data_IF_416349365973
#
_entry.id   IF_416349365973
#
_cell.length_a   1.000
_cell.length_b   1.000
_cell.length_c   1.000
_cell.angle_alpha   90.00
_cell.angle_beta   90.00
_cell.angle_gamma   90.00
#
_symmetry.space_group_name_H-M   'P 1'
#
loop_
_entity.id
_entity.type
_entity.pdbx_description
1 polymer ?
#
# COMPACT_ATOMS: atom_id res chain seq x y z
N UNK A 1 77.91 -36.87 25.55
CA UNK A 1 76.45 -37.19 25.43
C UNK A 1 75.44 -36.61 26.00
N UNK A 2 74.85 -35.69 25.38
CA UNK A 2 73.72 -34.74 25.75
C UNK A 2 73.13 -34.69 24.46
N UNK A 3 71.63 -35.54 25.08
CA UNK A 3 70.39 -35.83 24.62
C UNK A 3 69.58 -34.64 24.87
N UNK A 4 69.38 -33.97 23.01
CA UNK A 4 68.31 -32.58 22.80
C UNK A 4 66.98 -33.71 22.90
N UNK A 5 66.11 -32.82 23.90
CA UNK A 5 64.94 -33.04 24.12
C UNK A 5 64.15 -32.27 22.88
N UNK A 6 63.67 -32.20 21.57
CA UNK A 6 62.80 -31.11 20.60
C UNK A 6 61.60 -31.40 21.22
N UNK A 7 61.04 -30.30 21.60
CA UNK A 7 59.38 -29.89 21.68
C UNK A 7 58.38 -29.72 20.39
N UNK A 8 58.07 -30.89 19.85
CA UNK A 8 57.44 -30.39 19.06
C UNK A 8 55.89 -29.54 19.86
N UNK A 9 55.86 -28.25 19.24
CA UNK A 9 54.91 -27.50 19.11
C UNK A 9 53.77 -27.55 18.60
N UNK A 10 52.66 -28.39 18.76
CA UNK A 10 51.32 -29.10 18.06
C UNK A 10 50.76 -27.33 18.06
N UNK A 11 50.96 -26.67 16.67
CA UNK A 11 50.03 -25.70 16.80
C UNK A 11 48.25 -26.39 16.88
N UNK A 12 47.77 -25.76 17.27
CA UNK A 12 45.98 -25.62 17.47
C UNK A 12 46.20 -24.58 16.26
N UNK A 13 45.52 -25.28 14.89
CA UNK A 13 44.91 -25.10 14.12
C UNK A 13 43.59 -24.45 14.17
N UNK A 14 43.39 -23.29 14.48
CA UNK A 14 41.85 -22.50 14.47
C UNK A 14 40.89 -23.08 13.32
N UNK A 15 40.38 -24.89 13.36
CA UNK A 15 39.60 -25.40 13.05
C UNK A 15 38.04 -23.95 13.05
N UNK A 16 38.14 -22.94 12.31
CA UNK A 16 36.97 -22.12 12.00
C UNK A 16 35.74 -23.28 11.30
N UNK A 17 34.99 -23.74 11.54
CA UNK A 17 33.99 -24.65 10.81
C UNK A 17 32.42 -23.29 10.44
N UNK A 18 32.41 -23.40 9.28
CA UNK A 18 31.01 -22.32 8.84
C UNK A 18 30.20 -23.48 8.10
N UNK A 19 28.93 -23.51 9.27
CA UNK A 19 28.03 -23.94 9.02
C UNK A 19 26.72 -23.20 8.39
N UNK A 20 26.08 -23.69 7.84
CA UNK A 20 24.55 -22.78 6.97
C UNK A 20 23.69 -23.15 7.71
N UNK A 21 22.90 -22.46 8.11
CA UNK A 21 21.79 -22.53 8.60
C UNK A 21 21.08 -23.35 8.08
N UNK A 22 19.73 -24.79 8.56
CA UNK A 22 18.65 -25.53 7.98
C UNK A 22 17.63 -24.78 8.18
N UNK A 23 16.42 -25.05 7.26
CA UNK A 23 14.98 -24.57 7.48
C UNK A 23 14.15 -25.38 7.36
N UNK A 24 13.41 -25.78 8.20
CA UNK A 24 11.97 -26.42 8.53
C UNK A 24 11.10 -25.48 7.09
N UNK A 25 10.94 -25.86 6.50
CA UNK A 25 10.10 -24.82 5.37
C UNK A 25 8.48 -25.01 5.93
N UNK A 26 8.14 -26.13 6.48
CA UNK A 26 6.49 -26.10 7.05
C UNK A 26 6.84 -25.07 8.07
N UNK A 27 7.29 -25.32 9.16
CA UNK A 27 7.77 -24.10 10.22
C UNK A 27 7.48 -22.58 9.92
N UNK A 28 8.46 -22.48 8.95
CA UNK A 28 8.81 -21.54 8.18
C UNK A 28 7.54 -20.48 7.66
N UNK A 29 6.52 -21.23 6.66
CA UNK A 29 5.41 -20.94 6.17
C UNK A 29 4.30 -20.54 7.29
N UNK A 30 4.31 -21.50 8.30
CA UNK A 30 3.28 -21.43 9.52
C UNK A 30 3.93 -20.25 10.48
N UNK A 31 4.54 -19.49 10.36
CA UNK A 31 5.30 -18.47 11.46
C UNK A 31 5.10 -17.29 10.23
N UNK A 32 5.84 -17.28 9.14
CA UNK A 32 4.58 -16.50 8.27
C UNK A 32 3.38 -16.02 8.33
N UNK A 33 2.56 -16.88 7.72
CA UNK A 33 1.23 -17.02 7.51
C UNK A 33 0.39 -16.74 8.72
N UNK A 34 0.94 -16.80 10.04
CA UNK A 34 0.15 -16.80 11.27
C UNK A 34 0.89 -15.41 11.79
N UNK A 35 1.78 -14.49 11.82
CA UNK A 35 2.61 -14.21 12.56
C UNK A 35 3.26 -12.92 11.85
N UNK A 36 3.29 -12.66 10.40
CA UNK A 36 3.21 -11.56 9.65
C UNK A 36 1.65 -10.39 9.60
N UNK A 37 0.62 -11.37 9.70
CA UNK A 37 -0.27 -10.69 9.54
C UNK A 37 -1.19 -10.48 10.29
N UNK A 38 -1.85 -9.26 11.40
CA UNK A 38 -2.47 -9.10 12.03
C UNK A 38 -3.75 -9.31 11.88
N UNK A 39 -4.08 -8.81 10.44
CA UNK A 39 -5.09 -8.88 9.37
C UNK A 39 -5.77 -9.84 8.00
N UNK A 40 -6.30 -10.37 8.02
CA UNK A 40 -6.74 -11.23 7.47
C UNK A 40 -6.97 -10.94 6.15
N UNK A 41 -7.80 -9.85 6.07
CA UNK A 41 -8.06 -9.20 4.82
C UNK A 41 -7.20 -8.78 3.45
N UNK A 42 -6.04 -8.48 3.98
CA UNK A 42 -4.85 -8.60 3.47
C UNK A 42 -4.36 -8.95 2.60
N UNK A 43 -4.76 -10.41 2.19
CA UNK A 43 -4.83 -11.84 1.57
C UNK A 43 -5.29 -10.89 -0.03
N UNK A 44 -6.21 -10.70 0.05
CA UNK A 44 -6.89 -9.69 -1.44
C UNK A 44 -6.70 -9.13 -1.77
N UNK A 45 -5.75 -7.94 -1.07
CA UNK A 45 -5.07 -6.53 -1.64
C UNK A 45 -3.16 -6.95 -1.96
N UNK A 46 -2.90 -8.30 -1.25
CA UNK A 46 -1.73 -8.89 -1.97
C UNK A 46 -2.17 -9.18 -3.22
N UNK A 47 -3.21 -10.27 -3.63
CA UNK A 47 -3.50 -10.69 -4.64
C UNK A 47 -3.77 -9.92 -5.59
N UNK A 48 -4.49 -8.93 -5.67
CA UNK A 48 -4.70 -7.68 -6.36
C UNK A 48 -3.29 -6.84 -7.19
N UNK A 49 -2.78 -6.61 -5.91
CA UNK A 49 -1.15 -5.97 -6.06
C UNK A 49 -0.67 -6.80 -6.86
N UNK A 50 -0.29 -7.86 -6.89
CA UNK A 50 -0.02 -8.75 -7.89
C UNK A 50 -0.23 -9.03 -9.32
N UNK A 51 -1.31 -8.80 -9.05
CA UNK A 51 -2.20 -8.71 -10.57
C UNK A 51 -1.70 -7.38 -11.09
N UNK A 52 -2.14 -6.76 -10.61
CA UNK A 52 -1.53 -5.41 -11.07
C UNK A 52 0.20 -4.96 -11.23
N UNK A 53 1.00 -5.53 -10.82
CA UNK A 53 2.16 -6.23 -11.05
C UNK A 53 2.52 -6.56 -12.02
N UNK A 54 1.52 -7.68 -12.56
CA UNK A 54 1.59 -8.61 -13.52
C UNK A 54 1.38 -7.90 -15.00
N UNK A 55 0.13 -6.98 -14.73
CA UNK A 55 -0.15 -6.17 -16.04
C UNK A 55 0.73 -4.69 -16.08
N UNK A 56 1.39 -4.16 -14.96
CA UNK A 56 2.48 -3.18 -15.88
C UNK A 56 3.70 -4.14 -16.20
N UNK A 57 4.06 -4.81 -15.86
CA UNK A 57 5.23 -6.06 -16.36
C UNK A 57 4.79 -5.79 -17.82
N UNK A 58 4.02 -6.76 -18.42
CA UNK A 58 3.07 -6.93 -19.62
C UNK A 58 3.46 -5.56 -20.77
N UNK A 59 2.86 -4.26 -19.98
CA UNK A 59 3.07 -3.14 -20.15
C UNK A 59 4.30 -2.66 -20.96
N UNK A 60 4.98 -3.24 -20.18
CA UNK A 60 6.70 -2.83 -20.10
C UNK A 60 6.83 -3.53 -21.14
N UNK A 61 7.19 -4.47 -20.82
CA UNK A 61 7.86 -5.21 -22.00
C UNK A 61 7.38 -5.48 -23.71
N UNK A 62 6.22 -4.95 -23.14
CA UNK A 62 5.12 -4.67 -24.85
C UNK A 62 5.83 -3.51 -25.54
N UNK A 63 6.58 -2.39 -24.26
CA UNK A 63 7.23 -1.61 -25.04
C UNK A 63 8.51 -1.97 -25.92
N UNK A 64 9.07 -3.00 -26.34
CA UNK A 64 9.88 -3.86 -27.02
C UNK A 64 9.29 -4.40 -27.82
N UNK A 65 8.15 -5.35 -27.58
CA UNK A 65 7.13 -6.14 -28.24
C UNK A 65 6.27 -6.12 -28.45
N UNK A 66 5.36 -5.02 -29.25
CA UNK A 66 3.99 -4.73 -28.93
C UNK A 66 2.87 -5.99 -29.01
N UNK A 67 2.91 -6.48 -29.77
CA UNK A 67 2.37 -8.38 -30.01
C UNK A 67 2.19 -8.33 -28.89
N UNK A 68 3.19 -8.69 -27.58
CA UNK A 68 2.90 -9.71 -26.52
C UNK A 68 1.34 -8.69 -26.32
N UNK A 69 0.97 -7.37 -26.34
CA UNK A 69 -0.20 -7.11 -25.46
C UNK A 69 -1.56 -7.41 -26.18
N UNK A 70 -1.78 -7.45 -27.03
CA UNK A 70 -2.87 -7.58 -28.33
C UNK A 70 -3.67 -6.12 -28.43
N UNK A 71 -4.56 -6.44 -28.47
CA UNK A 71 -6.04 -5.53 -28.39
C UNK A 71 -7.05 -5.75 -27.42
N UNK A 72 -6.46 -6.53 -26.54
CA UNK A 72 -7.01 -6.49 -24.74
C UNK A 72 -6.54 -5.37 -23.81
N UNK A 73 -7.71 -5.13 -23.16
CA UNK A 73 -7.70 -4.10 -21.84
C UNK A 73 -7.17 -4.81 -20.75
N UNK A 74 -6.35 -4.51 -20.08
CA UNK A 74 -5.70 -5.05 -18.90
C UNK A 74 -6.35 -4.70 -17.76
N UNK A 75 -7.07 -5.85 -16.70
CA UNK A 75 -8.25 -6.05 -15.98
C UNK A 75 -7.92 -7.12 -14.90
N UNK A 76 -8.63 -6.79 -14.07
CA UNK A 76 -8.38 -7.63 -12.81
C UNK A 76 -9.71 -8.33 -12.38
N UNK A 77 -9.99 -9.60 -12.68
CA UNK A 77 -11.34 -10.32 -12.77
C UNK A 77 -11.08 -11.04 -11.62
N UNK A 78 -12.36 -10.92 -10.46
CA UNK A 78 -12.45 -11.96 -9.28
C UNK A 78 -13.82 -12.43 -9.42
N UNK A 79 -13.64 -13.51 -9.27
CA UNK A 79 -14.81 -14.90 -9.17
C UNK A 79 -14.83 -15.56 -7.85
N UNK A 80 -16.55 -15.33 -7.26
CA UNK A 80 -16.64 -16.13 -5.96
C UNK A 80 -17.79 -17.36 -6.56
N UNK A 81 -17.52 -18.33 -5.90
CA UNK A 81 -18.46 -19.40 -5.95
C UNK A 81 -18.61 -19.67 -4.59
N UNK A 82 -20.08 -19.04 -3.85
CA UNK A 82 -20.10 -19.53 -2.86
C UNK A 82 -20.73 -20.92 -2.17
N UNK A 83 -21.18 -21.69 -3.23
CA UNK A 83 -21.34 -22.83 -2.91
C UNK A 83 -20.54 -23.71 -3.32
N UNK A 84 -19.19 -23.58 -3.42
CA UNK A 84 -17.92 -24.61 -3.65
C UNK A 84 -17.16 -23.76 -2.78
N UNK A 85 -17.23 -22.55 -2.16
CA UNK A 85 -16.64 -21.58 -1.44
C UNK A 85 -14.97 -21.85 -1.57
N UNK A 86 -14.85 -21.19 -3.17
CA UNK A 86 -14.26 -20.85 -4.10
C UNK A 86 -14.08 -19.20 -4.61
N UNK A 87 -12.52 -18.51 -3.98
CA UNK A 87 -12.49 -17.82 -4.24
C UNK A 87 -11.80 -17.48 -5.71
N UNK A 88 -11.40 -16.84 -6.53
CA UNK A 88 -10.41 -16.77 -8.12
C UNK A 88 -10.12 -15.12 -8.07
N UNK A 89 -9.18 -15.16 -7.94
CA UNK A 89 -8.21 -13.31 -8.98
C UNK A 89 -7.20 -14.11 -9.50
N UNK A 90 -7.71 -13.41 -11.25
CA UNK A 90 -7.59 -13.50 -12.54
C UNK A 90 -6.47 -12.54 -13.03
N UNK A 91 -5.67 -11.97 -13.72
CA UNK A 91 -5.14 -11.28 -14.45
C UNK A 91 -4.98 -11.71 -16.15
N UNK A 92 -5.21 -10.48 -17.00
CA UNK A 92 -4.52 -10.69 -18.09
C UNK A 92 -3.28 -10.16 -18.82
N UNK A 93 -1.97 -10.14 -17.68
CA UNK A 93 -1.02 -9.83 -17.38
C UNK A 93 0.05 -10.52 -18.47
N UNK A 94 1.27 -10.35 -17.44
CA UNK A 94 2.59 -11.22 -18.24
C UNK A 94 2.59 -12.75 -18.11
N UNK A 95 1.89 -13.25 -17.07
CA UNK A 95 1.97 -14.41 -16.88
C UNK A 95 3.30 -14.95 -16.50
N UNK A 96 3.36 -16.21 -16.30
CA UNK A 96 4.86 -17.00 -15.70
C UNK A 96 5.17 -18.08 -16.52
N UNK A 97 6.13 -18.55 -16.87
CA UNK A 97 7.04 -19.70 -17.59
C UNK A 97 7.25 -20.53 -16.47
N UNK A 98 7.78 -21.80 -16.75
CA UNK A 98 7.49 -22.97 -15.69
C UNK A 98 9.06 -22.41 -14.97
N UNK A 99 9.83 -22.12 -15.06
CA UNK A 99 10.82 -21.45 -14.42
C UNK A 99 10.59 -20.54 -13.63
N UNK A 100 9.99 -19.87 -14.22
CA UNK A 100 9.35 -18.75 -13.15
C UNK A 100 8.61 -18.89 -12.65
N UNK A 101 7.45 -19.92 -12.36
CA UNK A 101 6.39 -20.19 -11.63
C UNK A 101 7.13 -20.73 -10.21
N UNK A 102 8.58 -22.03 -10.62
CA UNK A 102 8.91 -22.81 -9.87
C UNK A 102 9.71 -21.66 -9.23
N UNK A 103 10.51 -20.40 -9.57
CA UNK A 103 11.43 -19.63 -9.15
C UNK A 103 10.66 -18.97 -7.45
N UNK A 104 9.78 -18.08 -8.21
CA UNK A 104 8.60 -16.71 -7.52
C UNK A 104 7.32 -17.71 -6.55
N UNK A 105 6.69 -18.87 -7.18
CA UNK A 105 6.44 -19.34 -5.91
C UNK A 105 6.77 -20.96 -5.29
N UNK A 106 7.91 -21.67 -5.55
CA UNK A 106 8.50 -22.58 -4.77
C UNK A 106 9.72 -22.03 -4.27
N UNK A 107 9.85 -20.95 -4.06
CA UNK A 107 11.41 -19.74 -3.06
C UNK A 107 10.34 -18.70 -2.64
N UNK A 108 10.52 -19.03 -1.15
CA UNK A 108 9.99 -17.97 -0.05
C UNK A 108 10.98 -16.56 0.00
N UNK A 109 9.98 -16.09 -0.28
CA UNK A 109 10.77 -14.14 -0.39
C UNK A 109 11.63 -14.00 -1.41
N UNK A 110 11.11 -14.96 -2.15
CA UNK A 110 11.74 -14.64 -3.61
C UNK A 110 10.94 -13.50 -4.15
N UNK A 111 11.25 -12.69 -4.62
CA UNK A 111 10.18 -11.70 -5.56
C UNK A 111 10.85 -11.69 -7.13
N UNK A 112 10.23 -12.04 -8.19
CA UNK A 112 9.99 -11.88 -9.58
C UNK A 112 9.63 -10.06 -9.32
N UNK A 113 8.77 -9.13 -9.20
CA UNK A 113 9.01 -7.78 -9.14
C UNK A 113 10.04 -7.36 -8.54
N UNK A 114 10.76 -7.81 -7.68
CA UNK A 114 12.31 -7.55 -6.86
C UNK A 114 13.27 -7.46 -8.11
N UNK A 115 13.33 -8.46 -8.97
CA UNK A 115 14.32 -8.91 -10.11
C UNK A 115 14.14 -8.26 -11.18
N UNK A 116 12.29 -7.84 -10.97
CA UNK A 116 12.49 -7.11 -12.41
C UNK A 116 12.99 -5.60 -12.58
N UNK A 117 12.31 -5.06 -10.75
CA UNK A 117 13.28 -3.86 -11.05
C UNK A 117 14.49 -3.60 -10.95
N UNK A 118 15.81 -4.62 -10.50
CA UNK A 118 17.27 -4.44 -10.77
C UNK A 118 17.36 -4.78 -12.39
N UNK A 119 16.18 -5.03 -12.78
CA UNK A 119 16.56 -4.99 -14.39
C UNK A 119 16.55 -3.74 -15.26
N UNK A 120 15.70 -3.00 -14.44
CA UNK A 120 15.54 -1.75 -15.41
C UNK A 120 16.34 -0.97 -14.82
N UNK A 121 16.57 0.63 -15.61
CA UNK A 121 17.74 1.10 -15.63
C UNK A 121 17.55 2.53 -15.06
N UNK A 122 17.62 3.44 -13.97
CA UNK A 122 17.82 4.72 -13.88
C UNK A 122 15.92 5.18 -14.22
N UNK A 123 16.13 6.56 -14.98
CA UNK A 123 14.56 6.70 -15.21
C UNK A 123 13.28 5.81 -14.93
N UNK A 124 14.03 4.57 -15.52
CA UNK A 124 12.96 3.69 -15.58
C UNK A 124 12.21 2.86 -14.75
N UNK A 125 12.94 2.63 -13.62
CA UNK A 125 12.92 2.09 -12.25
C UNK A 125 12.18 3.25 -11.60
N UNK A 126 12.11 4.48 -11.72
CA UNK A 126 11.12 5.64 -11.09
C UNK A 126 9.64 5.45 -11.30
N UNK A 127 9.00 5.33 -12.94
CA UNK A 127 8.02 5.24 -13.56
C UNK A 127 7.40 3.52 -13.33
N UNK A 128 8.24 2.68 -12.89
CA UNK A 128 7.56 1.51 -12.79
C UNK A 128 6.68 1.53 -11.36
N UNK A 129 5.27 1.76 -11.77
CA UNK A 129 5.01 1.26 -9.97
C UNK A 129 4.69 0.22 -9.16
N UNK A 130 5.42 -1.02 -9.21
CA UNK A 130 5.34 -1.83 -8.90
C UNK A 130 5.02 -1.86 -6.98
N UNK A 131 4.42 -3.40 -6.45
CA UNK A 131 3.93 -3.10 -5.37
C UNK A 131 4.59 -4.37 -4.47
N UNK A 132 4.89 -5.22 -5.37
CA UNK A 132 4.87 -6.93 -4.54
C UNK A 132 6.89 -6.96 -4.30
N UNK A 133 7.47 -6.31 -3.95
CA UNK A 133 8.77 -6.47 -3.80
C UNK A 133 9.55 -7.70 -3.01
N UNK A 134 8.23 -8.18 -1.63
CA UNK A 134 8.82 -8.80 -0.86
C UNK A 134 8.84 -10.64 -0.87
N UNK A 135 8.46 -10.90 -1.62
CA UNK A 135 8.23 -12.19 -2.63
C UNK A 135 7.36 -12.93 -1.23
N UNK A 136 6.36 -12.51 -0.27
CA UNK A 136 5.65 -13.36 0.86
C UNK A 136 4.40 -13.04 0.63
N UNK A 137 3.88 -11.95 -0.01
CA UNK A 137 2.53 -11.27 -0.07
C UNK A 137 1.46 -12.54 -0.64
N UNK A 138 1.89 -13.43 -1.74
CA UNK A 138 0.69 -14.76 -2.27
C UNK A 138 0.97 -15.64 -1.03
N UNK A 139 2.08 -15.74 0.23
CA UNK A 139 1.55 -16.81 0.96
C UNK A 139 0.70 -16.47 1.94
N UNK A 140 -0.10 -14.76 1.85
CA UNK A 140 -1.16 -15.04 2.69
C UNK A 140 -2.36 -15.59 2.29
N UNK A 141 -2.59 -15.73 1.04
CA UNK A 141 -3.72 -16.61 0.27
C UNK A 141 -4.21 -18.16 1.67
N UNK A 142 -2.74 -18.45 2.08
CA UNK A 142 -3.17 -19.81 3.10
C UNK A 142 -3.71 -18.92 4.56
N UNK A 143 -3.64 -18.29 4.87
CA UNK A 143 -4.57 -17.20 6.27
C UNK A 143 -6.19 -17.82 5.84
N UNK A 144 -6.70 -17.87 4.46
CA UNK A 144 -8.01 -18.07 4.46
C UNK A 144 -8.19 -19.09 3.64
N UNK A 145 -7.37 -20.32 3.17
CA UNK A 145 -7.51 -21.09 1.87
C UNK A 145 -6.78 -22.45 2.11
N UNK A 146 -7.13 -23.16 2.36
CA UNK A 146 -6.47 -24.62 2.99
C UNK A 146 -6.05 -25.31 1.79
N UNK A 147 -6.42 -24.46 0.55
CA UNK A 147 -5.83 -25.20 -0.71
C UNK A 147 -5.60 -23.81 -1.73
N UNK A 148 -4.59 -23.74 -2.48
CA UNK A 148 -4.21 -22.68 -3.41
C UNK A 148 -3.77 -23.24 -4.60
N UNK A 149 -4.63 -23.15 -5.88
CA UNK A 149 -4.52 -23.40 -7.32
C UNK A 149 -4.10 -22.32 -8.15
N UNK A 150 -3.28 -22.49 -9.02
CA UNK A 150 -2.30 -21.21 -9.51
C UNK A 150 -2.15 -21.91 -11.36
N UNK A 151 -2.99 -21.00 -12.31
CA UNK A 151 -3.04 -21.57 -13.71
C UNK A 151 -2.69 -20.21 -14.27
N UNK A 152 -1.26 -20.73 -14.77
CA UNK A 152 -0.64 -19.04 -15.65
C UNK A 152 -0.38 -19.74 -17.17
N UNK A 153 -0.24 -18.59 -18.03
CA UNK A 153 0.38 -18.75 -19.18
C UNK A 153 1.11 -17.74 -19.63
N UNK A 154 2.55 -17.47 -20.14
CA UNK A 154 3.29 -16.14 -19.95
C UNK A 154 2.96 -16.12 -21.58
N UNK A 155 3.15 -14.98 -21.62
CA UNK A 155 2.41 -13.96 -22.99
C UNK A 155 3.13 -14.30 -23.75
N UNK A 156 3.43 -14.41 -25.20
CA UNK A 156 3.47 -15.25 -26.03
C UNK A 156 4.16 -16.84 -25.98
N UNK A 157 4.08 -17.48 -25.06
CA UNK A 157 4.25 -18.99 -24.82
C UNK A 157 3.06 -19.82 -24.96
N UNK A 158 2.77 -20.68 -25.65
CA UNK A 158 1.85 -21.69 -25.76
C UNK A 158 1.42 -22.92 -24.89
N UNK A 159 2.46 -23.12 -24.39
CA UNK A 159 2.15 -23.97 -22.95
C UNK A 159 1.81 -23.17 -21.50
N UNK A 160 0.20 -23.49 -20.88
CA UNK A 160 0.16 -23.06 -19.78
C UNK A 160 0.30 -24.21 -18.58
N UNK A 161 0.44 -23.56 -17.40
CA UNK A 161 1.16 -24.49 -16.49
C UNK A 161 -0.17 -24.47 -15.31
N UNK A 162 -0.26 -25.46 -14.54
CA UNK A 162 -0.97 -25.11 -13.24
C UNK A 162 0.13 -25.51 -12.10
N UNK A 163 0.30 -24.72 -11.01
CA UNK A 163 0.58 -24.93 -9.60
C UNK A 163 -0.50 -25.34 -8.22
N UNK A 164 -0.47 -26.03 -8.01
CA UNK A 164 -0.58 -26.53 -6.60
C UNK A 164 -0.79 -26.64 -5.37
N UNK A 165 -0.40 -26.25 -4.02
CA UNK A 165 -0.52 -26.48 -2.87
C UNK A 165 -1.11 -26.44 -1.26
N UNK A 166 -0.68 -27.00 -0.72
CA UNK A 166 -1.95 -27.04 0.32
C UNK A 166 -1.15 -25.70 2.02
N UNK A 167 -0.37 -25.40 1.27
CA UNK A 167 1.01 -24.78 2.18
C UNK A 167 1.61 -25.40 3.13
N UNK A 168 1.98 -27.02 2.94
CA UNK A 168 2.59 -27.31 4.22
C UNK A 168 3.90 -28.01 3.81
N UNK A 169 4.47 -27.22 2.32
CA UNK A 169 5.29 -27.01 2.52
C UNK A 169 5.76 -27.86 0.87
N UNK A 170 4.94 -28.47 0.30
CA UNK A 170 5.04 -28.95 -0.75
C UNK A 170 4.05 -28.26 -1.77
N UNK A 171 4.38 -28.77 -3.31
CA UNK A 171 3.44 -28.24 -4.21
C UNK A 171 3.89 -29.15 -5.04
N UNK A 172 2.87 -29.30 -6.20
CA UNK A 172 2.37 -29.87 -7.54
C UNK A 172 2.20 -29.23 -8.67
N UNK A 173 3.42 -29.24 -9.90
CA UNK A 173 3.38 -28.86 -11.53
C UNK A 173 2.76 -29.59 -12.28
N UNK A 174 1.82 -28.93 -13.06
CA UNK A 174 1.04 -29.67 -13.97
C UNK A 174 1.31 -29.24 -15.64
N UNK A 175 0.99 -29.25 -16.47
CA UNK A 175 0.92 -29.15 -17.67
C UNK A 175 -0.56 -28.62 -17.89
N UNK A 176 -1.02 -27.85 -17.91
CA UNK A 176 -2.63 -27.75 -18.17
C UNK A 176 -2.79 -27.09 -20.26
N UNK A 177 -3.98 -26.95 -20.52
CA UNK A 177 -4.52 -26.63 -21.49
C UNK A 177 -4.66 -25.12 -21.29
N UNK A 178 -4.78 -23.79 -21.57
CA UNK A 178 -4.89 -22.34 -21.51
C UNK A 178 -5.31 -21.66 -22.51
N UNK A 179 -6.17 -20.88 -22.70
CA UNK A 179 -5.64 -20.24 -24.25
C UNK A 179 -5.76 -18.10 -23.40
N UNK A 180 -5.68 -18.14 -22.54
CA UNK A 180 -5.37 -17.02 -22.06
C UNK A 180 -4.39 -16.52 -21.75
N UNK A 181 -3.46 -15.72 -21.72
CA UNK A 181 -2.52 -14.93 -21.43
C UNK A 181 -2.62 -14.75 -19.85
N UNK A 182 -1.72 -14.67 -18.72
CA UNK A 182 -2.11 -13.81 -17.86
C UNK A 182 -2.17 -15.37 -16.35
N UNK A 183 -2.56 -14.74 -15.26
CA UNK A 183 -2.33 -15.81 -14.05
C UNK A 183 -4.47 -15.84 -13.34
N UNK A 184 -4.27 -16.87 -13.03
CA UNK A 184 -5.22 -17.19 -12.50
C UNK A 184 -5.27 -17.92 -11.15
N UNK A 185 -5.60 -16.84 -9.58
CA UNK A 185 -5.09 -17.95 -8.42
C UNK A 185 -6.72 -18.29 -7.73
N UNK A 186 -6.36 -19.78 -7.78
CA UNK A 186 -7.90 -20.15 -7.32
C UNK A 186 -7.81 -20.69 -5.62
N UNK A 187 -8.60 -19.57 -4.58
CA UNK A 187 -8.43 -19.96 -2.97
C UNK A 187 -9.47 -21.12 -3.10
N UNK A 188 -9.45 -22.48 -2.46
CA UNK A 188 -10.21 -22.86 -1.55
C UNK A 188 -10.25 -22.58 -0.46
N UNK A 189 -11.48 -21.93 0.03
CA UNK A 189 -12.05 -20.78 1.03
C UNK A 189 -11.92 -22.52 2.88
N UNK A 190 -10.98 -22.02 3.70
CA UNK A 190 -11.54 -22.50 4.78
C UNK A 190 -12.89 -22.45 5.72
N UNK A 191 -13.08 -23.67 6.07
CA UNK A 191 -14.52 -23.77 6.89
C UNK A 191 -14.90 -22.28 7.07
N UNK A 192 -14.31 -22.29 8.23
CA UNK A 192 -14.20 -20.80 9.20
C UNK A 192 -13.89 -19.38 8.53
N UNK A 193 -13.83 -19.55 7.24
CA UNK A 193 -12.97 -18.52 6.56
C UNK A 193 -14.50 -18.31 5.12
N UNK A 194 -15.38 -18.78 5.52
CA UNK A 194 -16.61 -18.72 4.24
C UNK A 194 -17.16 -17.28 4.07
N UNK A 195 -16.80 -16.34 5.22
CA UNK A 195 -16.67 -15.23 4.95
C UNK A 195 -16.69 -14.22 3.73
N UNK A 196 -15.39 -14.91 3.28
CA UNK A 196 -14.43 -14.41 1.93
C UNK A 196 -15.22 -14.99 0.65
N UNK A 197 -16.14 -15.98 0.73
CA UNK A 197 -17.01 -16.26 -0.43
C UNK A 197 -18.77 -15.81 -0.56
N UNK A 198 -18.45 -14.87 0.43
CA UNK A 198 -19.52 -13.20 -0.34
C UNK A 198 -19.32 -12.35 -0.81
N UNK A 199 -19.79 -12.26 -2.03
CA UNK A 199 -19.79 -11.11 -2.93
C UNK A 199 -19.40 -10.03 -2.43
N UNK A 200 -20.42 -9.39 -1.64
CA UNK A 200 -20.12 -7.89 -0.64
C UNK A 200 -19.32 -7.94 -0.06
N UNK A 201 -18.96 -8.87 0.85
CA UNK A 201 -17.40 -8.84 1.53
C UNK A 201 -16.47 -8.11 0.61
N UNK A 202 -16.22 -9.06 -0.67
CA UNK A 202 -15.56 -9.33 -1.33
C UNK A 202 -15.11 -7.48 -2.43
N UNK A 203 -16.39 -7.12 -2.18
CA UNK A 203 -16.49 -5.83 -2.95
C UNK A 203 -15.95 -4.57 -2.03
N UNK A 204 -16.22 -4.84 -0.72
CA UNK A 204 -15.81 -3.65 0.85
C UNK A 204 -14.55 -4.33 0.41
N UNK A 205 -14.08 -5.06 0.79
CA UNK A 205 -12.28 -4.88 0.37
C UNK A 205 -12.02 -4.78 -0.68
N UNK A 206 -11.84 -4.69 -2.04
CA UNK A 206 -11.45 -3.86 -2.82
C UNK A 206 -11.84 -2.81 -2.73
N UNK A 207 -13.23 -2.08 -2.57
CA UNK A 207 -12.93 -0.72 -2.16
C UNK A 207 -12.18 -0.23 -1.09
N UNK A 208 -11.91 -0.95 -0.37
CA UNK A 208 -11.38 -0.31 0.94
C UNK A 208 -9.50 0.03 0.24
N UNK A 209 -9.04 -1.59 -0.03
CA UNK A 209 -7.97 -1.77 -0.28
C UNK A 209 -7.27 -1.42 -1.58
N UNK A 210 -8.06 -1.45 -2.79
CA UNK A 210 -7.45 -1.58 -3.79
C UNK A 210 -8.53 -0.58 -5.12
N UNK A 211 -9.35 0.30 -4.52
CA UNK A 211 -10.17 1.46 -5.15
C UNK A 211 -9.51 1.91 -6.04
N UNK A 212 -8.27 2.46 -6.00
CA UNK A 212 -7.74 3.23 -6.95
C UNK A 212 -6.30 2.79 -7.87
N UNK A 213 -6.32 1.74 -7.81
CA UNK A 213 -5.45 0.88 -8.34
C UNK A 213 -5.46 1.31 -9.76
N UNK A 214 -4.61 1.09 -10.73
CA UNK A 214 -4.41 1.78 -12.08
C UNK A 214 -5.03 0.36 -13.67
N UNK A 215 -5.76 -0.12 -12.59
CA UNK A 215 -6.64 -1.51 -13.45
C UNK A 215 -8.34 -1.79 -13.26
N UNK A 216 -9.10 -1.59 -13.57
CA UNK A 216 -10.41 -2.01 -13.53
C UNK A 216 -10.21 -3.74 -12.63
N UNK A 217 -11.15 -3.64 -11.41
CA UNK A 217 -11.35 -4.63 -10.93
C UNK A 217 -12.99 -5.45 -11.20
N UNK A 218 -12.91 -6.42 -11.79
CA UNK A 218 -14.41 -6.81 -11.66
C UNK A 218 -14.68 -7.82 -11.19
N UNK A 219 -16.20 -7.55 -10.37
CA UNK A 219 -16.27 -8.95 -9.42
C UNK A 219 -17.52 -9.61 -10.40
N UNK A 220 -17.44 -10.71 -10.00
CA UNK A 220 -18.58 -12.07 -10.63
C UNK A 220 -18.81 -12.53 -9.77
N UNK A 221 -20.18 -13.22 -9.27
CA UNK A 221 -20.70 -13.90 -8.77
C UNK A 221 -21.29 -15.19 -9.24
N UNK A 222 -20.86 -16.51 -9.12
CA UNK A 222 -21.79 -17.60 -9.09
C UNK A 222 -23.24 -17.30 -9.37
N UNK A 223 -23.90 -17.58 -10.18
CA UNK A 223 -25.63 -17.19 -10.36
C UNK A 223 -25.69 -15.91 -10.81
N UNK A 224 -25.13 -15.20 -10.62
CA UNK A 224 -25.39 -13.97 -11.22
C UNK A 224 -24.77 -13.59 -12.61
N UNK A 225 -25.68 -13.07 -13.58
CA UNK A 225 -25.55 -12.55 -14.95
C UNK A 225 -24.60 -11.49 -15.60
N UNK A 226 -24.41 -10.72 -14.35
CA UNK A 226 -23.79 -9.65 -14.73
C UNK A 226 -22.64 -10.04 -13.95
N UNK A 227 -21.23 -9.26 -15.04
CA UNK A 227 -20.04 -8.55 -14.11
C UNK A 227 -19.72 -7.32 -13.55
N UNK A 228 -19.30 -7.00 -12.72
CA UNK A 228 -19.76 -5.66 -12.44
C UNK A 228 -18.35 -4.87 -12.17
N UNK A 229 -18.04 -4.02 -12.20
CA UNK A 229 -16.48 -3.23 -11.86
C UNK A 229 -17.30 -2.53 -10.36
N UNK A 230 -16.05 -2.66 -9.87
CA UNK A 230 -15.76 -2.47 -8.29
C UNK A 230 -15.08 -1.36 -7.95
N UNK A 231 -13.95 -0.80 -8.35
CA UNK A 231 -13.17 -0.03 -8.24
C UNK A 231 -13.23 0.94 -8.68
N UNK A 232 -12.55 2.50 -8.35
CA UNK A 232 -12.69 3.69 -9.16
C UNK A 232 -11.24 3.51 -10.57
N UNK A 233 -10.49 2.65 -10.62
CA UNK A 233 -9.42 2.27 -11.37
C UNK A 233 -8.62 3.68 -11.39
N UNK A 234 -9.07 4.38 -10.48
CA UNK A 234 -8.33 6.35 -10.93
C UNK A 234 -8.17 6.46 -9.28
N UNK A 235 -6.52 7.28 -9.60
CA UNK A 235 -6.64 7.88 -7.96
C UNK A 235 -6.45 9.66 -8.35
N UNK A 236 -7.40 10.30 -8.21
CA UNK A 236 -7.63 11.90 -8.29
C UNK A 236 -6.38 12.77 -7.98
N UNK A 237 -5.82 12.17 -6.73
CA UNK A 237 -4.44 12.68 -6.33
C UNK A 237 -2.92 12.74 -7.09
N UNK A 238 -2.93 11.40 -8.32
CA UNK A 238 -1.87 11.36 -9.23
C UNK A 238 -2.18 11.78 -10.42
N UNK A 239 -3.50 12.96 -10.83
CA UNK A 239 -3.91 13.54 -12.25
C UNK A 239 -2.99 15.02 -11.62
N UNK A 240 -2.66 15.65 -12.67
CA UNK A 240 -2.46 17.25 -12.80
C UNK A 240 -3.37 17.76 -12.27
N UNK A 241 -3.24 19.03 -11.08
CA UNK A 241 -3.69 20.08 -10.79
C UNK A 241 -4.82 20.99 -11.56
N UNK A 242 -4.17 20.45 -12.69
CA UNK A 242 -4.80 21.32 -13.92
C UNK A 242 -5.92 20.72 -14.17
N UNK A 243 -5.95 19.53 -14.63
CA UNK A 243 -6.90 18.60 -15.16
C UNK A 243 -7.91 17.69 -14.17
N UNK A 244 -7.85 18.69 -12.99
CA UNK A 244 -9.23 18.24 -11.89
C UNK A 244 -10.24 19.59 -11.45
N UNK A 245 -10.98 19.61 -11.53
CA UNK A 245 -11.92 20.36 -11.45
C UNK A 245 -12.16 20.86 -9.58
N UNK A 246 -13.13 22.08 -9.23
CA UNK A 246 -12.87 22.30 -8.10
C UNK A 246 -13.98 21.17 -7.44
N UNK A 247 -15.19 20.70 -8.53
CA UNK A 247 -16.16 19.66 -7.78
C UNK A 247 -15.78 18.88 -7.55
N UNK A 248 -14.75 18.06 -8.43
CA UNK A 248 -14.08 16.66 -8.19
C UNK A 248 -12.94 16.62 -6.84
N UNK A 249 -12.61 17.38 -6.28
CA UNK A 249 -12.02 17.60 -5.55
C UNK A 249 -12.69 18.00 -3.85
N UNK A 250 -14.01 18.21 -4.21
CA UNK A 250 -15.06 18.68 -3.33
C UNK A 250 -16.13 17.00 -3.08
N UNK A 251 -16.25 16.72 -4.39
CA UNK A 251 -17.16 15.41 -4.44
C UNK A 251 -16.28 14.33 -3.91
N UNK A 252 -14.59 14.18 -3.63
CA UNK A 252 -13.45 13.14 -3.33
C UNK A 252 -13.24 13.25 -1.90
N UNK A 253 -13.64 14.78 -1.50
CA UNK A 253 -13.50 14.88 0.03
C UNK A 253 -14.57 14.29 0.39
N UNK A 254 -16.10 14.85 0.24
CA UNK A 254 -16.73 13.70 0.61
C UNK A 254 -17.19 12.02 0.65
N UNK A 255 -16.56 11.81 -0.39
CA UNK A 255 -16.26 10.36 -0.49
C UNK A 255 -15.14 9.71 0.96
N UNK A 256 -14.24 10.70 0.85
CA UNK A 256 -13.04 10.28 2.10
C UNK A 256 -13.27 10.56 3.13
N UNK A 257 -14.14 11.08 3.30
CA UNK A 257 -14.29 11.66 4.86
C UNK A 257 -16.04 10.83 5.34
N UNK A 258 -16.88 10.61 4.44
CA UNK A 258 -17.98 10.52 4.42
C UNK A 258 -19.29 11.46 5.13
N UNK A 259 -18.42 12.94 4.99
CA UNK A 259 -19.10 13.77 5.04
C UNK A 259 -20.02 14.60 4.04
N UNK A 260 -21.03 15.17 4.40
CA UNK A 260 -21.91 16.15 3.22
C UNK A 260 -21.60 17.52 3.08
N UNK A 261 -20.73 17.79 3.92
CA UNK A 261 -20.47 19.56 3.71
C UNK A 261 -19.12 19.51 2.50
N UNK A 262 -19.17 20.67 1.92
CA UNK A 262 -17.85 21.11 0.95
C UNK A 262 -16.67 21.44 2.44
N UNK A 263 -15.50 20.92 2.17
CA UNK A 263 -14.10 21.56 2.79
C UNK A 263 -14.07 22.69 2.24
N UNK A 264 -13.39 23.68 3.76
CA UNK A 264 -13.22 25.27 3.55
C UNK A 264 -11.90 25.19 2.53
N UNK A 265 -11.32 24.42 2.39
CA UNK A 265 -10.22 24.69 1.59
C UNK A 265 -9.26 23.08 1.19
N UNK A 266 -8.51 23.11 0.35
CA UNK A 266 -7.77 21.90 0.08
C UNK A 266 -6.58 22.42 -0.56
N UNK A 267 -5.38 21.58 -0.93
CA UNK A 267 -4.17 21.19 -1.13
C UNK A 267 -3.39 20.23 -1.83
N UNK A 268 -3.42 20.16 -2.84
CA UNK A 268 -2.71 18.95 -3.61
C UNK A 268 -1.54 19.44 -4.16
N UNK A 269 -0.54 18.58 -3.73
CA UNK A 269 1.00 18.42 -4.19
C UNK A 269 1.49 17.18 -4.62
N UNK A 270 2.40 17.41 -5.37
CA UNK A 270 3.37 16.44 -5.87
C UNK A 270 4.94 16.67 -5.54
N UNK A 271 5.60 16.20 -4.91
CA UNK A 271 7.12 16.34 -4.57
C UNK A 271 7.84 15.58 -4.98
N UNK A 272 8.75 15.81 -5.89
CA UNK A 272 9.52 15.00 -6.27
C UNK A 272 11.17 15.34 -6.24
N UNK A 273 12.08 14.17 -6.31
CA UNK A 273 13.48 13.91 -6.11
C UNK A 273 13.74 13.46 -4.54
N UNK A 274 14.53 13.41 -3.99
CA UNK A 274 14.83 12.10 -2.52
C UNK A 274 13.84 11.66 -2.28
N UNK A 275 12.80 12.33 -2.19
CA UNK A 275 11.48 11.35 -1.80
C UNK A 275 10.55 12.38 -2.37
N UNK A 276 9.86 11.13 -3.24
CA UNK A 276 8.47 10.85 -4.14
C UNK A 276 7.44 10.74 -3.27
N UNK A 277 7.05 11.69 -3.40
CA UNK A 277 4.87 11.19 -2.78
C UNK A 277 3.99 12.91 -3.53
N UNK A 278 2.54 11.88 -3.24
CA UNK A 278 1.56 12.84 -3.71
C UNK A 278 1.05 13.43 -2.38
N UNK A 279 0.27 14.42 -2.27
CA UNK A 279 -0.21 14.72 -1.40
C UNK A 279 -1.27 15.36 -0.97
N UNK A 280 -2.81 15.24 -0.90
CA UNK A 280 -3.82 16.13 -1.15
C UNK A 280 -4.71 16.20 0.20
N UNK A 281 -4.75 17.41 1.14
CA UNK A 281 -5.05 17.81 2.24
C UNK A 281 -6.36 18.53 2.26
N UNK A 282 -7.35 18.30 2.88
CA UNK A 282 -8.58 18.80 3.31
C UNK A 282 -8.56 19.37 4.95
N UNK A 283 -9.11 20.95 4.82
CA UNK A 283 -9.31 21.54 6.04
C UNK A 283 -11.17 21.48 6.04
N UNK A 284 -11.96 20.82 7.32
CA UNK A 284 -13.13 20.47 6.97
C UNK A 284 -14.00 22.21 6.95
N UNK A 285 -15.18 22.20 7.12
CA UNK A 285 -15.76 22.61 6.83
C UNK A 285 -16.70 23.14 8.66
N UNK A 286 -16.95 21.89 9.32
CA UNK A 286 -16.86 21.95 10.35
C UNK A 286 -16.34 20.70 11.58
N UNK A 287 -16.18 20.95 12.72
CA UNK A 287 -15.34 20.01 13.15
C UNK A 287 -16.38 19.06 13.72
N UNK A 288 -15.11 17.39 13.34
CA UNK A 288 -15.89 16.20 13.28
C UNK A 288 -16.24 15.84 14.89
N UNK A 289 -17.47 14.99 15.22
CA UNK A 289 -17.73 15.11 16.34
C UNK A 289 -17.24 14.61 17.58
N UNK A 290 -16.05 13.67 16.92
CA UNK A 290 -15.19 13.00 17.72
C UNK A 290 -13.62 13.51 17.42
N UNK A 291 -13.61 15.13 17.50
CA UNK A 291 -12.18 15.89 17.41
C UNK A 291 -12.13 15.66 18.87
N UNK A 292 -12.33 16.11 20.25
CA UNK A 292 -11.98 15.95 20.71
C UNK A 292 -11.98 14.71 21.56
N UNK A 293 -12.04 13.45 20.85
CA UNK A 293 -11.77 12.36 21.47
C UNK A 293 -10.43 11.49 21.10
N UNK A 294 -9.71 11.44 22.00
CA UNK A 294 -8.13 11.17 21.70
C UNK A 294 -7.70 9.63 21.01
N UNK A 295 -9.07 8.84 21.56
CA UNK A 295 -8.19 7.95 20.91
C UNK A 295 -9.20 7.09 19.59
N UNK A 296 -9.85 8.62 18.82
CA UNK A 296 -10.56 8.48 17.49
C UNK A 296 -9.39 8.29 16.48
N UNK A 297 -9.54 6.93 15.25
CA UNK A 297 -8.79 7.16 14.34
C UNK A 297 -8.80 8.78 13.68
N UNK A 298 -7.59 8.89 13.63
CA UNK A 298 -7.38 10.12 13.28
C UNK A 298 -6.13 10.11 12.48
N UNK A 299 -5.65 10.83 11.51
CA UNK A 299 -4.51 11.51 10.59
C UNK A 299 -4.61 11.30 9.31
N UNK A 300 -3.94 11.12 8.23
CA UNK A 300 -4.25 11.02 6.81
C UNK A 300 -4.35 9.53 6.24
N UNK A 301 -5.37 9.33 5.45
CA UNK A 301 -4.79 7.73 4.58
C UNK A 301 -3.47 7.11 4.09
N UNK A 302 -3.08 6.77 4.19
CA UNK A 302 -1.42 6.36 3.36
C UNK A 302 -1.70 5.38 2.32
N UNK A 303 -1.50 5.66 1.47
CA UNK A 303 -1.19 4.82 0.25
C UNK A 303 -0.09 4.57 -0.23
N UNK A 304 0.88 3.82 -0.56
CA UNK A 304 2.19 3.63 -1.49
C UNK A 304 1.38 2.90 -2.99
N UNK A 305 1.93 3.29 -3.84
CA UNK A 305 1.75 3.38 -5.26
C UNK A 305 0.07 2.97 -5.42
N UNK A 306 -0.88 3.62 -4.81
CA UNK A 306 -2.00 3.61 -5.45
C UNK A 306 -2.94 2.63 -4.14
N UNK A 307 -2.07 1.70 -3.66
CA UNK A 307 -2.68 0.90 -2.31
C UNK A 307 -2.81 1.09 -1.30
N UNK A 308 -3.84 1.08 -0.71
CA UNK A 308 -4.45 1.44 0.41
C UNK A 308 -3.27 0.48 2.00
N UNK A 309 -2.54 1.28 2.58
CA UNK A 309 -2.20 0.75 3.41
C UNK A 309 -2.91 0.95 5.34
N UNK A 310 -2.90 2.33 4.95
CA UNK A 310 -3.53 2.56 6.45
C UNK A 310 -4.34 4.24 6.42
N UNK A 311 -5.81 4.09 7.26
CA UNK A 311 -6.56 4.93 7.52
C UNK A 311 -5.52 6.09 8.97
N UNK A 312 -5.40 5.43 9.52
CA UNK A 312 -4.86 6.74 10.82
C UNK A 312 -3.27 6.92 11.14
N UNK A 313 -2.91 7.74 9.70
CA UNK A 313 -1.49 7.56 9.83
C UNK A 313 -0.88 8.26 10.27
N UNK A 314 -1.17 8.63 11.91
CA UNK A 314 -0.92 9.64 12.82
C UNK A 314 0.73 9.94 13.04
N UNK A 315 1.64 9.47 12.26
CA UNK A 315 3.09 9.68 12.25
C UNK A 315 3.22 11.56 11.19
N UNK A 316 2.02 11.28 10.22
CA UNK A 316 2.66 12.64 9.33
C UNK A 316 2.43 13.61 9.95
N UNK A 317 1.34 14.15 11.25
CA UNK A 317 0.85 15.24 11.72
C UNK A 317 0.71 15.01 12.59
N UNK A 318 1.20 16.39 13.33
CA UNK A 318 0.93 16.84 14.85
C UNK A 318 -0.22 16.43 15.61
N UNK A 319 -0.47 16.01 17.00
CA UNK A 319 -1.60 15.75 17.36
C UNK A 319 -2.79 17.62 17.14
N UNK A 320 -2.02 18.55 17.48
CA UNK A 320 -2.78 19.72 17.04
C UNK A 320 -3.10 20.06 15.46
N UNK A 321 -3.09 19.25 14.44
CA UNK A 321 -3.97 18.95 13.19
C UNK A 321 -4.65 18.40 13.01
N UNK A 322 -5.21 17.51 13.88
CA UNK A 322 -5.66 15.71 13.76
C UNK A 322 -7.05 16.56 13.35
N UNK A 323 -8.02 17.45 12.83
CA UNK A 323 -8.86 18.05 12.07
C UNK A 323 -8.38 17.73 10.17
N UNK A 324 -6.89 17.69 10.03
CA UNK A 324 -6.99 17.73 8.57
C UNK A 324 -7.38 16.68 8.00
N UNK A 325 -7.84 16.34 7.08
CA UNK A 325 -8.12 14.85 6.19
C UNK A 325 -7.50 15.12 4.87
N UNK A 326 -7.22 13.94 4.13
CA UNK A 326 -6.66 13.89 3.20
C UNK A 326 -5.74 12.10 2.96
N UNK A 327 -4.96 12.63 1.76
CA UNK A 327 -4.41 10.95 1.28
C UNK A 327 -2.85 11.66 0.77
N UNK A 328 -2.01 10.51 1.51
CA UNK A 328 -0.24 10.79 0.87
C UNK A 328 -0.05 9.64 0.07
N UNK A 329 0.45 9.72 -0.62
CA UNK A 329 0.81 8.35 -1.41
C UNK A 329 2.28 8.46 -2.01
N UNK A 330 2.86 7.25 -1.78
CA UNK A 330 4.56 7.70 -1.94
C UNK A 330 4.84 6.36 -2.33
N UNK A 331 5.99 6.49 -3.42
CA UNK A 331 6.39 5.13 -3.61
C UNK A 331 7.86 5.20 -2.88
N UNK A 332 8.21 5.73 -2.17
CA UNK A 332 9.45 5.53 -1.35
C UNK A 332 9.71 5.37 0.36
N UNK A 333 8.38 5.35 0.29
CA UNK A 333 7.93 4.95 1.66
C UNK A 333 8.58 3.39 2.12
N UNK A 334 9.53 3.11 3.00
CA UNK A 334 9.78 2.00 3.55
C UNK A 334 9.05 1.41 4.32
N UNK A 335 8.21 0.33 3.97
CA UNK A 335 7.34 -0.67 4.43
C UNK A 335 8.26 -1.87 5.29
N UNK A 336 7.56 -2.55 6.15
CA UNK A 336 7.96 -3.83 6.63
C UNK A 336 7.41 -5.19 5.88
N UNK A 337 7.62 -5.89 5.77
CA UNK A 337 6.94 -7.53 5.15
C UNK A 337 5.85 -7.30 5.15
N UNK A 338 4.84 -6.93 6.22
CA UNK A 338 3.28 -6.95 6.32
C UNK A 338 2.85 -5.31 5.62
N UNK A 339 3.69 -4.68 5.52
CA UNK A 339 3.11 -3.53 4.61
C UNK A 339 2.72 -2.35 5.67
N UNK A 340 3.39 -2.42 7.42
CA UNK A 340 3.03 -1.57 7.84
C UNK A 340 4.32 -0.54 7.83
N UNK A 341 4.09 0.41 8.58
CA UNK A 341 4.91 1.37 8.90
C UNK A 341 6.06 1.19 9.87
N UNK A 342 7.18 1.29 9.41
CA UNK A 342 8.54 1.20 10.30
C UNK A 342 8.38 2.42 11.04
N UNK A 343 7.98 2.13 12.47
CA UNK A 343 8.14 3.42 13.32
C UNK A 343 9.00 4.89 13.23
N UNK A 344 10.39 4.10 13.57
CA UNK A 344 11.62 4.94 13.63
C UNK A 344 11.98 5.16 12.04
N UNK A 345 11.22 5.80 11.18
CA UNK A 345 12.04 6.41 9.82
C UNK A 345 12.34 8.03 9.81
N UNK A 346 13.37 8.16 9.56
CA UNK A 346 13.79 9.19 9.28
C UNK A 346 13.44 10.90 8.06
N UNK A 347 12.84 9.28 7.07
CA UNK A 347 12.21 10.02 5.85
C UNK A 347 10.42 10.03 6.29
N UNK A 348 9.98 9.45 7.36
CA UNK A 348 8.06 9.76 8.05
C UNK A 348 8.47 11.10 8.69
N UNK A 349 10.00 11.14 9.48
CA UNK A 349 9.72 12.62 10.31
C UNK A 349 10.11 13.57 9.65
N UNK A 350 10.63 13.59 7.88
CA UNK A 350 11.04 14.92 7.34
C UNK A 350 9.76 15.24 6.26
N UNK A 351 9.12 14.50 5.64
CA UNK A 351 7.42 13.99 5.15
C UNK A 351 6.50 15.06 6.18
N UNK A 352 6.58 14.56 7.64
CA UNK A 352 5.80 15.25 8.79
C UNK A 352 6.15 16.57 9.10
N UNK A 353 7.14 16.80 8.81
CA UNK A 353 7.78 18.40 8.24
C UNK A 353 6.86 19.28 7.46
N UNK A 354 7.38 18.56 6.32
CA UNK A 354 6.75 19.42 5.20
C UNK A 354 5.53 18.92 5.01
N UNK A 355 4.36 18.10 5.49
CA UNK A 355 3.13 17.93 5.43
C UNK A 355 2.76 19.45 6.66
N UNK A 356 3.18 19.62 7.70
CA UNK A 356 2.77 20.36 8.33
C UNK A 356 2.75 21.49 8.03
N UNK A 357 3.82 21.95 7.81
CA UNK A 357 4.49 23.20 6.79
C UNK A 357 3.41 23.37 6.02
N UNK A 358 2.86 22.45 5.17
CA UNK A 358 1.95 22.67 4.29
C UNK A 358 0.22 23.11 4.93
N UNK A 359 0.19 22.30 6.14
CA UNK A 359 -1.16 22.77 6.47
C UNK A 359 -0.92 24.00 6.82
N UNK A 360 0.09 24.86 7.80
CA UNK A 360 0.23 25.85 8.15
C UNK A 360 0.18 26.79 7.49
N UNK A 361 0.53 26.77 6.14
CA UNK A 361 0.64 27.57 5.04
C UNK A 361 -0.73 27.71 4.47
N UNK A 362 -1.61 26.52 4.46
CA UNK A 362 -3.16 26.41 4.34
C UNK A 362 -3.72 27.39 5.27
N UNK A 363 -3.65 27.36 6.21
CA UNK A 363 -4.17 27.97 7.09
C UNK A 363 -4.18 29.54 7.07
N UNK A 364 -2.43 30.39 6.77
CA UNK A 364 -2.28 30.90 6.65
C UNK A 364 -2.65 31.97 5.52
N UNK A 365 -3.03 30.95 4.26
CA UNK A 365 -3.84 31.79 3.51
C UNK A 365 -5.29 31.98 3.68
N UNK A 366 -5.63 30.85 4.89
CA UNK A 366 -7.33 30.85 4.99
C UNK A 366 -7.22 32.35 6.17
N UNK A 367 -6.62 32.29 6.85
CA UNK A 367 -6.51 33.10 7.71
C UNK A 367 -6.38 34.90 7.12
N UNK A 368 -6.20 34.69 5.42
CA UNK A 368 -6.25 36.44 5.29
C UNK A 368 -7.81 36.36 4.02
N UNK A 369 -8.67 35.40 4.24
CA UNK A 369 -10.33 34.98 3.82
C UNK A 369 -11.43 35.32 4.47
N UNK A 370 -12.42 35.26 4.14
CA UNK A 370 -13.57 35.36 4.62
C UNK A 370 -14.25 34.29 5.43
N UNK A 371 -13.54 33.48 5.31
CA UNK A 371 -13.93 31.98 5.85
C UNK A 371 -13.16 31.87 7.22
N UNK A 372 -12.26 32.81 7.88
CA UNK A 372 -11.44 33.08 8.74
C UNK A 372 -12.04 32.58 9.96
N UNK A 373 -12.91 32.87 10.41
CA UNK A 373 -14.20 33.35 11.37
C UNK A 373 -14.66 32.00 11.58
N UNK A 374 -15.12 31.21 10.68
CA UNK A 374 -16.03 29.76 10.90
C UNK A 374 -14.81 29.35 10.94
N UNK A 375 -13.57 29.15 10.36
CA UNK A 375 -12.87 28.23 10.93
C UNK A 375 -12.19 28.22 12.17
N UNK A 376 -12.19 29.73 12.63
CA UNK A 376 -11.49 29.89 14.06
C UNK A 376 -12.53 29.49 15.09
N UNK A 377 -13.50 29.38 14.84
CA UNK A 377 -14.76 28.99 15.81
C UNK A 377 -14.49 27.37 15.65
N UNK A 378 -14.60 27.14 15.11
CA UNK A 378 -14.45 24.88 14.33
C UNK A 378 -13.34 24.62 15.12
N UNK A 379 -11.72 24.93 14.68
CA UNK A 379 -11.16 24.45 15.09
C UNK A 379 -9.48 25.28 16.32
N UNK A 380 -10.30 26.90 16.35
CA UNK A 380 -8.92 27.31 17.08
C UNK A 380 -8.65 27.09 18.39
N UNK A 381 -9.76 25.67 18.91
CA UNK A 381 -9.64 25.81 20.41
C UNK A 381 -7.94 24.59 20.33
N UNK A 382 -8.24 23.37 19.20
CA UNK A 382 -7.19 22.29 18.88
C UNK A 382 -5.54 22.77 18.40
N UNK A 383 -6.03 23.91 18.07
CA UNK A 383 -4.52 24.59 16.91
C UNK A 383 -3.97 25.29 18.47
N UNK A 384 -4.75 25.90 19.04
CA UNK A 384 -3.96 25.84 20.31
C UNK A 384 -3.02 25.24 21.01
N UNK A 385 -3.52 23.93 20.97
CA UNK A 385 -2.53 22.79 21.89
C UNK A 385 -1.45 22.78 21.07
N UNK A 386 -1.70 23.14 19.78
CA UNK A 386 0.30 23.23 19.31
C UNK A 386 0.94 24.31 19.96
N UNK A 387 0.54 25.15 20.51
CA UNK A 387 1.49 26.08 21.27
C UNK A 387 1.97 26.08 22.50
N UNK A 388 1.09 25.23 23.14
CA UNK A 388 1.55 24.38 24.68
C UNK A 388 2.65 23.60 24.45
N UNK A 389 2.92 22.93 23.42
CA UNK A 389 3.31 21.94 23.19
C UNK A 389 5.41 22.53 22.35
N UNK A 390 5.51 24.17 21.88
CA UNK A 390 6.28 24.59 21.52
C UNK A 390 7.04 25.52 22.52
N UNK A 391 6.27 25.62 23.13
CA UNK A 391 7.40 26.47 24.87
C UNK A 391 8.73 25.92 25.20
N UNK A 392 8.85 24.48 24.16
CA UNK A 392 10.35 24.16 24.60
C UNK A 392 11.46 25.47 23.46
N UNK A 393 12.63 25.18 24.83
CA UNK A 393 13.45 26.31 24.56
C UNK A 393 14.49 25.46 23.10
N UNK A 394 14.19 25.81 21.97
CA UNK A 394 15.53 25.57 21.15
C UNK A 394 14.94 26.35 20.00
N UNK A 395 16.09 27.38 19.88
CA UNK A 395 16.30 28.63 18.94
C UNK A 395 16.19 27.59 17.18
N UNK A 396 16.09 26.69 17.39
CA UNK A 396 16.02 26.02 15.80
C UNK A 396 14.56 25.77 15.19
N UNK A 397 13.75 26.21 15.76
CA UNK A 397 12.32 25.59 15.03
C UNK A 397 11.74 26.73 15.09
N UNK A 398 12.04 27.99 15.19
CA UNK A 398 11.56 29.26 14.45
C UNK A 398 10.79 29.54 13.47
N UNK A 399 10.61 28.40 12.26
CA UNK A 399 9.80 28.92 11.41
C UNK A 399 8.03 28.71 11.19
N UNK A 400 7.73 27.98 12.49
CA UNK A 400 6.26 28.13 12.66
C UNK A 400 5.62 29.10 13.40
N UNK A 401 6.10 29.45 14.52
CA UNK A 401 5.87 30.57 15.04
C UNK A 401 5.43 31.57 14.38
N UNK A 402 5.81 32.04 13.58
CA UNK A 402 5.39 32.93 13.09
C UNK A 402 3.78 33.12 12.56
N UNK A 403 3.78 32.23 12.01
CA UNK A 403 2.24 31.70 11.05
C UNK A 403 1.52 31.49 12.77
N UNK A 404 1.58 30.66 13.58
CA UNK A 404 1.05 30.50 15.12
C UNK A 404 0.50 31.93 15.80
N UNK A 405 1.46 33.17 15.74
CA UNK A 405 1.58 34.37 16.01
C UNK A 405 0.72 34.95 15.22
N UNK A 406 0.68 34.77 14.21
CA UNK A 406 -0.49 35.96 12.77
C UNK A 406 -1.82 35.26 13.55
N UNK A 407 -1.82 34.23 13.73
CA UNK A 407 -3.22 32.91 13.85
C UNK A 407 -3.78 33.61 15.05
N UNK A 408 -2.85 33.62 16.03
CA UNK A 408 -3.48 33.63 17.12
C UNK A 408 -4.23 35.74 17.72
N UNK A 409 -3.01 36.51 16.63
CA UNK A 409 -3.17 37.26 17.12
C UNK A 409 -4.70 38.22 16.48
N UNK A 410 -5.02 37.42 15.18
CA UNK A 410 -6.10 37.86 14.22
C UNK A 410 -7.61 37.07 15.35
N UNK A 411 -6.99 36.28 16.08
CA UNK A 411 -8.53 35.72 16.85
C UNK A 411 -8.55 35.97 17.84
N UNK A 412 -7.31 37.02 18.81
CA UNK A 412 -7.53 37.65 20.04
C UNK A 412 -8.23 38.90 20.00
N UNK A 413 -8.63 39.49 18.99
CA UNK A 413 -9.17 41.49 18.70
C UNK A 413 -10.72 41.13 18.89
N UNK A 414 -11.26 39.86 19.21
CA UNK A 414 -12.53 40.18 19.89
C UNK A 414 -13.22 39.96 21.17
N UNK A 415 -12.79 40.51 22.33
CA UNK A 415 -12.96 40.24 23.37
C UNK A 415 -13.01 41.97 24.17
N UNK A 416 -13.66 42.81 23.92
CA UNK A 416 -13.72 44.01 24.55
C UNK A 416 -14.48 45.04 24.47
N UNK A 417 -15.83 44.94 25.16
CA UNK A 417 -16.94 45.39 25.14
C UNK A 417 -17.86 45.26 26.33
#
# INVERSE_FOLDING_TARGET
MVSAFGQEIYGVGDKRETLGFQTEVRQLLKLMIHSLYSNKEIFLRELISNASDAADKLRFEALAQPDLLGDDELEIRIEVDKEKRLLSVSDNGIGMSREELIDNLGTIARSGTAEFLEQMTGDQQHDAQLIGQFGVGFYSAFIVADKVTVDTLRAGAEQAIRWESDGEGEFTIEDIERAERGTRVTLHLKDDEAEFAEPYRIESLIRKYSDHIGFKVSLHAEGEDETKVVNSATALWTRSRTDVSEDEYKEFYKYLTHDFADPLTWSHNRVEGKREYTSLLYIPSAAPFDLWNREAPRGLKLYVHRVFIMDDAEQFLPLYLRFVKGVVDSSDLPLNVSRELLQQNPELSAMRGALTKRVLDMLGKLAKGDDYDKYWGEFGQVLKEGCLLYTSPSPRDCGPDLVFRLLLEKGGGGGGG
#
